data_IF_777450974285
#
_entry.id   IF_777450974285
#
_cell.length_a   1.000
_cell.length_b   1.000
_cell.length_c   1.000
_cell.angle_alpha   90.00
_cell.angle_beta   90.00
_cell.angle_gamma   90.00
#
_symmetry.space_group_name_H-M   'P 1'
#
loop_
_entity.id
_entity.type
_entity.pdbx_description
1 polymer ?
#
# COMPACT_ATOMS: atom_id res chain seq x y z
N UNK A 1 7.15 2.91 -15.84
CA UNK A 1 7.13 4.43 -14.81
C UNK A 1 5.48 4.05 -14.30
N UNK A 2 5.81 3.89 -12.88
CA UNK A 2 4.84 3.34 -12.37
C UNK A 2 3.49 4.15 -11.69
N UNK A 3 2.24 4.09 -12.06
CA UNK A 3 1.19 4.61 -11.84
C UNK A 3 0.71 4.04 -9.98
N UNK A 4 0.09 4.38 -9.79
CA UNK A 4 -1.10 4.09 -8.15
C UNK A 4 -1.13 2.24 -8.29
N UNK A 5 -1.28 2.05 -9.50
CA UNK A 5 -2.16 0.79 -9.46
C UNK A 5 -1.07 -0.12 -10.33
N UNK A 6 0.03 0.39 -10.97
CA UNK A 6 1.11 -0.84 -11.15
C UNK A 6 1.82 -1.04 -9.66
N UNK A 7 1.89 -0.24 -8.68
CA UNK A 7 2.33 0.08 -7.09
C UNK A 7 1.49 -1.15 -6.57
N UNK A 8 0.28 -0.50 -6.57
CA UNK A 8 -0.63 -1.84 -5.91
C UNK A 8 -0.67 -3.19 -6.28
N UNK A 9 -0.94 -3.46 -7.44
CA UNK A 9 -0.96 -4.60 -8.20
C UNK A 9 0.58 -5.16 -7.42
N UNK A 10 1.80 -4.75 -7.86
CA UNK A 10 3.05 -5.61 -7.38
C UNK A 10 3.15 -5.51 -6.11
N UNK A 11 2.64 -5.24 -4.99
CA UNK A 11 2.44 -5.09 -3.57
C UNK A 11 1.30 -6.56 -3.11
N UNK A 12 0.31 -6.51 -4.01
CA UNK A 12 -0.85 -7.35 -4.17
C UNK A 12 0.08 -9.11 -4.61
N UNK A 13 0.91 -8.56 -5.54
CA UNK A 13 1.95 -10.25 -6.21
C UNK A 13 2.69 -10.76 -5.10
N UNK A 14 3.61 -9.71 -4.33
CA UNK A 14 3.99 -10.28 -3.52
C UNK A 14 3.63 -10.62 -2.00
N UNK A 15 2.43 -9.99 -1.76
CA UNK A 15 1.19 -10.93 -0.60
C UNK A 15 0.72 -12.07 -1.42
N UNK A 16 0.38 -12.11 -2.53
CA UNK A 16 -0.07 -13.86 -3.20
C UNK A 16 1.14 -14.62 -3.28
N UNK A 17 2.63 -14.33 -3.55
CA UNK A 17 3.70 -15.21 -3.69
C UNK A 17 3.94 -15.78 -1.98
N UNK A 18 3.71 -14.65 -1.27
CA UNK A 18 4.10 -14.68 0.34
C UNK A 18 3.45 -16.06 0.74
N UNK A 19 1.75 -15.98 0.01
CA UNK A 19 1.20 -16.77 0.78
C UNK A 19 0.91 -18.28 -0.32
N UNK A 20 1.38 -18.00 -0.84
CA UNK A 20 2.00 -19.60 -1.63
C UNK A 20 3.23 -20.65 -0.73
N UNK A 21 4.22 -19.47 -0.56
CA UNK A 21 5.02 -20.01 0.48
C UNK A 21 4.54 -20.49 1.91
N UNK A 22 3.56 -19.55 2.79
CA UNK A 22 3.14 -19.46 3.84
C UNK A 22 1.94 -20.11 3.79
N UNK A 23 1.41 -21.30 3.38
CA UNK A 23 -0.45 -21.40 3.00
C UNK A 23 -1.02 -21.85 4.49
N UNK A 24 -0.38 -21.86 5.51
CA UNK A 24 -0.83 -21.68 6.63
C UNK A 24 -0.57 -20.49 7.64
N UNK A 25 -0.33 -19.58 6.96
CA UNK A 25 0.25 -18.17 7.56
C UNK A 25 -0.63 -17.28 7.89
N UNK A 26 -0.95 -16.51 8.79
CA UNK A 26 -1.79 -15.21 8.96
C UNK A 26 -0.65 -14.32 9.09
N UNK A 27 -0.31 -13.20 7.42
CA UNK A 27 -0.28 -12.14 6.96
C UNK A 27 -0.56 -10.63 8.30
N UNK A 28 -1.86 -11.23 8.78
CA UNK A 28 -2.35 -10.06 9.67
C UNK A 28 -1.33 -10.02 11.15
N UNK A 29 -0.94 -11.38 11.68
CA UNK A 29 -0.31 -11.80 12.61
C UNK A 29 0.64 -11.39 12.91
N UNK A 30 1.60 -11.52 11.45
CA UNK A 30 3.16 -11.23 11.30
C UNK A 30 3.54 -9.98 11.19
N UNK A 31 2.43 -9.12 10.89
CA UNK A 31 2.45 -8.06 10.33
C UNK A 31 2.90 -7.67 8.96
N UNK A 32 2.97 -8.62 8.30
CA UNK A 32 3.63 -8.82 6.54
C UNK A 32 2.83 -7.68 5.33
N UNK A 33 1.24 -7.91 6.13
CA UNK A 33 0.87 -6.72 5.27
C UNK A 33 1.00 -5.01 5.37
N UNK A 34 1.72 -4.68 6.62
CA UNK A 34 2.62 -3.34 6.57
C UNK A 34 3.53 -3.51 5.97
N UNK A 35 3.97 -4.50 6.41
CA UNK A 35 5.73 -4.83 5.48
C UNK A 35 5.25 -4.75 4.03
N UNK A 36 4.43 -5.27 3.48
CA UNK A 36 4.73 -5.24 1.94
C UNK A 36 3.99 -3.36 1.49
N UNK A 37 3.05 -3.19 2.53
CA UNK A 37 2.34 -1.65 2.07
C UNK A 37 3.48 -0.51 2.37
N UNK A 38 4.33 -0.70 3.26
CA UNK A 38 5.70 -0.04 3.22
C UNK A 38 6.81 -0.44 2.12
N UNK A 39 7.02 -1.34 2.05
CA UNK A 39 7.94 -1.63 0.70
C UNK A 39 7.47 -0.79 -0.70
N UNK A 40 6.45 -0.73 -0.76
CA UNK A 40 5.76 -0.27 -1.95
C UNK A 40 5.58 1.04 -2.19
N UNK A 41 5.73 1.90 -0.90
CA UNK A 41 5.96 3.59 -0.67
C UNK A 41 7.63 4.07 -1.70
N UNK A 42 6.74 4.71 -2.65
CA UNK A 42 8.21 5.23 -3.26
C UNK A 42 8.82 5.98 -2.36
N UNK A 43 10.12 6.14 -2.05
CA UNK A 43 11.41 6.88 -1.85
C UNK A 43 11.79 8.26 -2.18
N UNK A 44 11.78 8.55 -3.53
CA UNK A 44 12.31 9.34 -4.41
C UNK A 44 11.04 10.57 -4.56
N UNK A 45 11.14 12.27 -4.02
CA UNK A 45 10.23 13.13 -3.93
C UNK A 45 9.24 12.84 -5.17
N UNK A 46 10.11 12.38 -6.60
CA UNK A 46 9.81 13.05 -8.15
C UNK A 46 8.66 12.04 -8.50
N UNK A 47 8.76 10.59 -8.14
CA UNK A 47 7.78 9.84 -7.67
C UNK A 47 6.19 10.25 -7.34
N UNK A 48 6.23 10.34 -5.92
CA UNK A 48 5.31 11.19 -4.90
C UNK A 48 5.14 12.25 -5.80
N UNK A 49 5.78 12.75 -6.07
CA UNK A 49 5.03 14.54 -6.68
C UNK A 49 4.15 13.99 -8.40
N UNK A 50 4.95 12.80 -9.14
CA UNK A 50 4.06 12.28 -10.07
C UNK A 50 3.10 11.93 -9.59
N UNK A 51 2.69 10.76 -9.09
CA UNK A 51 1.72 10.28 -8.26
C UNK A 51 -0.01 11.13 -7.71
N UNK A 52 0.77 11.62 -7.66
CA UNK A 52 -0.15 12.73 -6.79
C UNK A 52 -0.01 14.30 -7.82
N UNK A 53 0.30 13.99 -8.95
CA UNK A 53 -0.04 15.04 -9.86
C UNK A 53 -1.42 14.14 -10.98
N UNK A 54 -1.19 12.81 -10.58
CA UNK A 54 -2.53 12.20 -11.35
C UNK A 54 -3.96 12.55 -10.55
N UNK A 55 -4.95 13.75 -10.90
CA UNK A 55 -5.98 13.64 -9.97
C UNK A 55 -7.05 12.50 -9.87
N UNK A 56 -6.62 11.55 -10.92
CA UNK A 56 -7.98 10.76 -10.45
C UNK A 56 -7.50 9.82 -9.68
N UNK A 57 -6.19 9.44 -8.64
CA UNK A 57 -6.05 8.98 -7.43
C UNK A 57 -6.39 9.43 -6.20
N UNK A 58 -6.71 10.84 -6.72
CA UNK A 58 -6.43 11.85 -4.98
C UNK A 58 -5.27 11.92 -3.80
N UNK A 59 -4.62 11.10 -4.75
CA UNK A 59 -3.74 11.23 -3.38
C UNK A 59 -3.34 12.85 -3.05
N UNK A 60 -3.51 13.52 -3.70
CA UNK A 60 -2.76 15.34 -3.14
C UNK A 60 -4.12 15.74 -2.66
N UNK A 61 -5.08 14.98 -2.02
CA UNK A 61 -6.53 15.83 -1.44
C UNK A 61 -6.84 15.26 -0.52
N UNK A 62 -6.55 13.56 -0.21
CA UNK A 62 -7.21 12.50 0.94
C UNK A 62 -5.99 13.57 2.19
N UNK A 63 -6.34 13.11 3.30
CA UNK A 63 -5.82 13.65 4.46
C UNK A 63 -5.55 11.69 5.05
N UNK A 64 -4.44 11.80 5.49
CA UNK A 64 -3.98 10.51 5.99
C UNK A 64 -4.88 10.43 7.11
N UNK A 65 -5.05 8.84 7.60
CA UNK A 65 -5.64 8.92 8.98
C UNK A 65 -4.38 8.30 9.84
N UNK A 66 -3.37 7.61 9.75
CA UNK A 66 -1.94 7.64 10.30
C UNK A 66 -1.68 8.48 10.31
N UNK A 67 -1.81 9.55 9.83
CA UNK A 67 -0.83 10.96 10.02
C UNK A 67 0.30 11.03 8.84
N UNK A 68 1.31 11.74 8.69
CA UNK A 68 2.48 12.25 8.15
C UNK A 68 3.34 10.89 8.06
N UNK A 69 3.76 10.63 7.15
CA UNK A 69 4.84 9.66 7.09
C UNK A 69 6.34 9.70 7.07
N UNK A 70 7.15 8.74 7.00
CA UNK A 70 8.65 9.21 7.56
C UNK A 70 9.05 10.11 8.73
N UNK A 71 9.44 11.08 8.86
CA UNK A 71 9.95 11.67 10.23
C UNK A 71 8.31 11.88 10.70
N UNK A 72 7.21 12.07 10.21
CA UNK A 72 6.12 12.97 10.67
C UNK A 72 5.83 13.63 11.18
N UNK A 73 6.73 14.88 10.18
CA UNK A 73 6.50 16.40 9.55
C UNK A 73 5.62 16.40 9.06
N UNK A 74 4.30 17.37 8.82
CA UNK A 74 3.45 17.54 8.20
C UNK A 74 3.54 18.23 6.83
N UNK A 75 4.82 17.77 6.30
CA UNK A 75 4.97 18.22 4.66
C UNK A 75 3.88 17.68 3.98
N UNK A 76 3.84 18.10 2.44
CA UNK A 76 3.30 17.59 1.04
C UNK A 76 3.59 16.27 0.97
N UNK A 77 5.03 16.24 0.98
CA UNK A 77 5.45 14.76 0.20
C UNK A 77 4.88 13.84 1.83
N UNK A 78 5.46 14.03 2.96
CA UNK A 78 4.82 12.94 4.06
C UNK A 78 3.47 12.64 3.69
N UNK A 79 2.66 13.39 3.46
CA UNK A 79 1.46 13.70 3.54
C UNK A 79 0.91 12.26 2.35
N UNK A 80 1.80 13.30 1.23
CA UNK A 80 1.43 12.07 0.01
C UNK A 80 1.84 10.48 0.10
N UNK A 81 2.79 10.61 0.79
CA UNK A 81 3.63 9.30 1.08
C UNK A 81 2.38 7.98 1.99
N UNK A 82 2.17 9.18 3.13
CA UNK A 82 0.77 8.16 3.79
C UNK A 82 -0.38 7.86 3.20
N UNK A 83 -0.53 8.95 2.14
CA UNK A 83 -1.51 8.56 1.18
C UNK A 83 -1.54 7.45 0.27
N UNK A 84 -0.48 7.04 0.01
CA UNK A 84 0.13 5.85 -1.24
C UNK A 84 -0.04 4.81 -0.12
N UNK A 85 0.19 5.03 0.84
CA UNK A 85 0.82 3.52 1.72
C UNK A 85 -0.81 3.25 2.26
N UNK A 86 -1.56 4.36 2.65
CA UNK A 86 -3.01 3.48 3.08
C UNK A 86 -3.94 3.07 1.69
N UNK A 87 -3.44 3.49 0.62
CA UNK A 87 -4.26 2.94 -0.28
C UNK A 87 -3.27 1.45 -0.55
N UNK A 88 -2.39 1.03 -0.79
CA UNK A 88 -1.33 0.05 -0.82
C UNK A 88 -2.20 -1.05 0.41
N UNK A 89 -2.10 -0.79 1.76
CA UNK A 89 -2.63 -1.10 2.56
C UNK A 89 -3.86 -1.41 2.62
N UNK A 90 -4.74 -0.80 1.89
CA UNK A 90 -6.85 -0.83 2.02
C UNK A 90 -6.78 -1.82 0.41
N UNK A 91 -5.71 -2.16 -0.01
CA UNK A 91 -5.79 -2.94 -1.07
C UNK A 91 -5.36 -4.62 -0.59
N UNK A 92 -4.41 -4.29 0.06
CA UNK A 92 -3.84 -6.08 1.00
C UNK A 92 -4.75 -6.46 1.79
N UNK A 93 -5.62 -5.55 2.61
CA UNK A 93 -6.56 -5.85 3.48
C UNK A 93 -7.75 -6.29 2.10
N UNK A 94 -7.94 -6.09 1.42
CA UNK A 94 -9.06 -6.96 0.45
C UNK A 94 -8.54 -7.78 -0.64
N UNK A 95 -7.70 -7.89 -0.59
CA UNK A 95 -6.78 -9.26 -1.23
C UNK A 95 -6.93 -10.44 -0.46
N UNK A 96 -6.45 -10.03 0.83
CA UNK A 96 -6.21 -11.30 1.79
C UNK A 96 -7.99 -11.56 1.76
N UNK A 97 -8.62 -11.11 2.29
CA UNK A 97 -10.17 -11.37 2.59
C UNK A 97 -10.20 -12.10 1.79
N UNK A 98 -10.37 -11.40 0.42
CA UNK A 98 -10.83 -12.13 -0.64
C UNK A 98 -10.48 -13.45 -0.81
N UNK A 99 -8.84 -13.86 -0.23
CA UNK A 99 -8.36 -15.07 -0.49
C UNK A 99 -8.81 -16.12 0.89
N UNK A 100 -8.95 -15.71 1.85
CA UNK A 100 -9.78 -15.84 2.52
C UNK A 100 -10.95 -16.69 2.63
N UNK A 101 -12.13 -16.29 1.90
CA UNK A 101 -13.52 -16.41 1.68
C UNK A 101 -13.00 -17.51 0.32
N UNK A 102 -12.14 -17.26 -0.82
CA UNK A 102 -11.88 -18.36 -1.61
C UNK A 102 -11.70 -20.13 -0.69
N UNK A 103 -10.65 -19.94 0.00
CA UNK A 103 -10.00 -21.12 1.13
C UNK A 103 -11.67 -21.44 1.73
N UNK A 104 -12.88 -20.92 2.36
CA UNK A 104 -13.71 -21.38 2.95
C UNK A 104 -14.91 -21.86 1.58
N UNK A 105 -14.82 -21.29 0.72
CA UNK A 105 -16.05 -22.32 -0.44
C UNK A 105 -15.66 -23.54 -0.82
#
# INVERSE_FOLDING_TARGET
>A
MDTLQDIIDGAVDELREWCKDNPDGDPTHDGALHEFADGAVPTYNYDLLQLAAELSNGLALTEPEIGPAFDGTPTPINIIAANVYEAVEAALWEEWRRAQKERED
#
